data_IF_487401172606
#
_entry.id   IF_487401172606
#
_cell.length_a   1.000
_cell.length_b   1.000
_cell.length_c   1.000
_cell.angle_alpha   90.00
_cell.angle_beta   90.00
_cell.angle_gamma   90.00
#
_symmetry.space_group_name_H-M   'P 1'
#
loop_
_entity.id
_entity.type
_entity.pdbx_description
1 polymer ?
#
# COMPACT_ATOMS: atom_id res chain seq x y z
N UNK A 1 -51.49 3.88 72.54
CA UNK A 1 -53.21 4.49 73.17
C UNK A 1 -53.89 5.01 71.87
N UNK A 2 -55.08 4.06 71.46
CA UNK A 2 -56.07 4.35 70.57
C UNK A 2 -55.90 4.89 69.44
N UNK A 3 -56.69 4.07 68.10
CA UNK A 3 -56.91 4.14 66.97
C UNK A 3 -58.13 4.98 67.14
N UNK A 4 -59.00 5.37 66.41
CA UNK A 4 -59.77 4.73 65.25
C UNK A 4 -59.98 6.09 63.89
N UNK A 5 -59.78 5.06 62.72
CA UNK A 5 -60.91 4.73 61.55
C UNK A 5 -61.67 6.40 61.27
N UNK A 6 -61.68 6.83 60.23
CA UNK A 6 -62.96 6.79 59.13
C UNK A 6 -63.75 8.14 58.72
N UNK A 7 -63.97 9.41 57.97
CA UNK A 7 -64.75 9.11 56.96
C UNK A 7 -64.12 9.96 55.69
N UNK A 8 -64.56 9.59 54.55
CA UNK A 8 -64.56 9.95 53.01
C UNK A 8 -65.35 10.94 52.81
N UNK A 9 -64.75 11.94 52.24
CA UNK A 9 -65.81 12.56 50.72
C UNK A 9 -65.02 13.02 49.61
N UNK A 10 -65.55 12.87 48.72
CA UNK A 10 -65.07 12.27 47.49
C UNK A 10 -64.94 13.85 46.66
N UNK A 11 -63.19 13.97 46.14
CA UNK A 11 -63.29 15.26 44.90
C UNK A 11 -63.52 14.95 43.40
N UNK A 12 -64.16 15.38 42.71
CA UNK A 12 -64.19 15.34 41.17
C UNK A 12 -62.94 14.92 40.52
N UNK A 13 -62.97 14.31 38.96
CA UNK A 13 -62.36 13.94 38.26
C UNK A 13 -61.73 14.69 37.59
N UNK A 14 -60.37 14.42 36.82
CA UNK A 14 -59.26 15.09 35.93
C UNK A 14 -59.51 13.55 34.92
N UNK A 15 -59.53 13.53 33.84
CA UNK A 15 -59.54 12.79 32.30
C UNK A 15 -58.25 13.43 31.96
N UNK A 16 -57.23 12.81 31.92
CA UNK A 16 -56.04 12.95 31.08
C UNK A 16 -56.40 12.60 29.86
N UNK A 17 -56.33 13.98 28.81
CA UNK A 17 -56.24 13.57 27.74
C UNK A 17 -55.26 12.92 26.95
N UNK A 18 -55.81 12.45 26.17
CA UNK A 18 -54.67 11.20 25.42
C UNK A 18 -54.15 12.28 24.21
N UNK A 19 -53.26 12.06 24.77
CA UNK A 19 -51.95 12.49 23.41
C UNK A 19 -52.09 11.32 22.27
N UNK A 20 -52.65 11.85 21.53
CA UNK A 20 -52.45 11.04 19.97
C UNK A 20 -51.29 11.25 19.66
N UNK A 21 -50.25 10.94 20.11
CA UNK A 21 -48.79 11.31 19.34
C UNK A 21 -48.54 10.23 18.23
N UNK A 22 -48.80 11.16 17.13
CA UNK A 22 -48.83 10.83 15.40
C UNK A 22 -48.00 9.50 15.18
N UNK A 23 -48.29 8.29 15.03
CA UNK A 23 -46.89 7.83 15.17
C UNK A 23 -46.29 7.88 13.24
N UNK A 24 -47.25 8.80 12.63
CA UNK A 24 -46.15 9.12 11.42
C UNK A 24 -45.04 10.41 11.61
N UNK A 25 -44.98 10.96 12.65
CA UNK A 25 -43.94 11.87 12.89
C UNK A 25 -43.45 11.31 13.62
N UNK A 26 -43.08 10.57 14.18
CA UNK A 26 -41.98 9.50 14.56
C UNK A 26 -41.33 8.77 13.68
N UNK A 27 -42.21 7.94 12.81
CA UNK A 27 -41.42 7.66 11.36
C UNK A 27 -40.58 8.31 10.52
N UNK A 28 -41.24 9.59 9.90
CA UNK A 28 -40.74 10.92 9.42
C UNK A 28 -39.27 11.67 10.09
N UNK A 29 -39.83 11.57 11.60
CA UNK A 29 -38.32 11.90 11.92
C UNK A 29 -36.89 10.60 12.03
N UNK A 30 -37.68 9.68 12.36
CA UNK A 30 -36.20 8.42 11.90
C UNK A 30 -35.89 8.61 9.97
N UNK A 31 -37.06 8.48 9.41
CA UNK A 31 -36.52 8.40 8.00
C UNK A 31 -35.32 9.68 7.60
N UNK A 32 -35.42 10.92 8.51
CA UNK A 32 -34.36 12.13 8.13
C UNK A 32 -33.43 11.83 9.04
N UNK A 33 -33.08 11.24 10.20
CA UNK A 33 -32.08 10.71 10.81
C UNK A 33 -31.07 9.35 9.37
N UNK A 34 -31.63 8.91 8.47
CA UNK A 34 -31.55 7.81 7.55
C UNK A 34 -30.89 8.63 6.05
N UNK A 35 -30.70 10.03 6.18
CA UNK A 35 -30.29 10.73 5.21
C UNK A 35 -28.66 10.36 5.76
N UNK A 36 -28.25 9.21 5.28
CA UNK A 36 -26.73 8.84 4.98
C UNK A 36 -26.31 10.24 4.05
N UNK A 37 -25.38 11.18 4.68
CA UNK A 37 -24.96 11.73 3.62
C UNK A 37 -23.94 11.05 3.20
N UNK A 38 -23.62 10.28 1.93
CA UNK A 38 -22.73 9.82 1.46
C UNK A 38 -21.69 10.70 1.79
N UNK A 39 -21.10 10.08 2.78
CA UNK A 39 -19.72 11.53 2.90
C UNK A 39 -18.78 11.00 1.31
N UNK A 40 -18.14 12.13 1.08
CA UNK A 40 -17.07 12.01 0.53
C UNK A 40 -16.09 12.36 0.71
N UNK A 41 -15.83 12.31 1.98
CA UNK A 41 -14.37 13.16 2.53
C UNK A 41 -13.27 13.17 2.07
N UNK A 42 -13.18 12.84 0.91
CA UNK A 42 -11.48 13.20 0.57
C UNK A 42 -12.41 14.27 -0.73
N UNK A 43 -12.89 14.16 -1.42
CA UNK A 43 -13.38 14.66 -2.65
C UNK A 43 -14.00 15.97 -1.68
N UNK A 44 -14.67 16.24 -1.22
CA UNK A 44 -14.86 17.57 -0.33
C UNK A 44 -13.34 17.99 0.44
N UNK A 45 -12.89 17.23 1.17
CA UNK A 45 -11.27 18.25 0.94
C UNK A 45 -10.85 18.51 0.15
N UNK A 46 -10.68 18.02 -0.71
CA UNK A 46 -10.10 17.98 -2.41
C UNK A 46 -10.66 19.45 -3.10
N UNK A 47 -11.81 19.30 -2.99
CA UNK A 47 -12.71 20.65 -3.79
C UNK A 47 -12.45 21.78 -2.96
N UNK A 48 -12.46 21.19 -1.53
CA UNK A 48 -12.80 22.90 -0.88
C UNK A 48 -11.72 23.49 -0.36
N UNK A 49 -10.04 23.20 -0.32
CA UNK A 49 -8.79 23.31 -0.08
C UNK A 49 -8.69 24.35 -1.51
N UNK A 50 -8.15 25.66 -1.14
CA UNK A 50 -7.54 26.47 -2.13
C UNK A 50 -6.45 25.69 -2.85
N UNK A 51 -6.76 25.03 -3.89
CA UNK A 51 -5.49 24.68 -4.78
C UNK A 51 -4.21 25.53 -4.83
N UNK A 52 -2.80 25.03 -4.86
CA UNK A 52 -1.72 25.51 -4.54
C UNK A 52 -1.66 26.43 -5.81
N UNK A 53 -1.30 27.44 -6.25
CA UNK A 53 -1.80 28.43 -7.44
C UNK A 53 -0.64 27.75 -8.47
N UNK A 54 0.02 26.85 -8.55
CA UNK A 54 1.08 25.86 -9.43
C UNK A 54 1.08 24.14 -9.60
N UNK A 55 -0.35 24.27 -9.04
CA UNK A 55 -0.73 22.25 -9.33
C UNK A 55 -1.44 22.59 -10.38
N UNK A 56 -1.09 21.39 -11.12
CA UNK A 56 -2.27 21.10 -11.82
C UNK A 56 -3.67 21.51 -12.24
N UNK A 57 -4.49 21.64 -12.61
CA UNK A 57 -6.49 21.29 -12.60
C UNK A 57 -7.22 20.20 -13.07
N UNK A 58 -6.02 20.00 -14.16
CA UNK A 58 -6.39 18.25 -15.04
C UNK A 58 -4.96 17.51 -15.43
N UNK A 59 -5.19 16.40 -15.61
CA UNK A 59 -4.06 15.83 -16.24
C UNK A 59 -4.76 14.35 -16.51
N UNK A 60 -4.32 13.76 -18.14
CA UNK A 60 -4.47 12.40 -18.81
C UNK A 60 -3.64 12.43 -19.41
N UNK A 61 -3.29 11.11 -19.05
CA UNK A 61 -2.25 9.64 -19.10
C UNK A 61 -2.82 9.34 -20.86
N UNK A 62 -3.01 10.18 -21.71
CA UNK A 62 -3.25 9.52 -23.41
C UNK A 62 -2.55 8.25 -23.64
N UNK A 63 -1.64 8.02 -23.45
CA UNK A 63 -0.69 6.75 -24.06
C UNK A 63 -1.25 5.91 -23.28
N UNK A 64 -1.76 6.00 -22.19
CA UNK A 64 -2.22 4.28 -21.84
C UNK A 64 -2.79 3.79 -22.45
N UNK A 65 -2.56 2.14 -22.83
CA UNK A 65 -3.25 1.48 -23.64
C UNK A 65 -4.72 0.39 -23.04
N UNK A 66 -5.19 0.37 -24.00
CA UNK A 66 -6.22 0.05 -23.58
C UNK A 66 -7.03 -1.43 -24.37
N UNK A 67 -7.60 -2.03 -23.39
CA UNK A 67 -7.80 -3.54 -23.67
C UNK A 67 -9.34 -3.72 -23.82
N UNK A 68 -10.42 -3.79 -24.71
CA UNK A 68 -11.56 -3.72 -23.80
C UNK A 68 -12.30 -5.35 -24.00
N UNK A 69 -12.81 -5.44 -22.64
CA UNK A 69 -13.05 -6.74 -22.08
C UNK A 69 -14.62 -6.74 -21.40
N UNK A 70 -15.23 -8.13 -21.75
CA UNK A 70 -15.95 -8.39 -21.10
C UNK A 70 -16.45 -9.09 -19.42
N UNK A 71 -17.69 -9.26 -19.09
CA UNK A 71 -17.58 -9.83 -17.73
C UNK A 71 -16.69 -10.56 -17.45
N UNK A 72 -15.99 -10.82 -16.59
CA UNK A 72 -14.96 -11.48 -15.01
C UNK A 72 -13.50 -11.78 -15.97
N UNK A 73 -12.77 -10.55 -16.26
CA UNK A 73 -11.21 -10.81 -16.77
C UNK A 73 -11.14 -8.97 -16.64
N UNK A 74 -11.53 -8.38 -16.18
CA UNK A 74 -11.60 -6.75 -15.52
C UNK A 74 -9.86 -6.67 -14.81
N UNK A 75 -9.34 -7.90 -14.06
CA UNK A 75 -8.33 -7.39 -13.57
C UNK A 75 -7.00 -8.02 -14.30
N UNK A 76 -6.83 -9.03 -14.78
CA UNK A 76 -6.04 -8.90 -16.17
C UNK A 76 -5.60 -8.24 -17.35
N UNK A 77 -7.10 -7.46 -18.15
CA UNK A 77 -7.42 -6.37 -18.63
C UNK A 77 -6.22 -4.93 -17.93
N UNK A 78 -7.07 -4.85 -16.76
CA UNK A 78 -6.39 -3.50 -15.72
C UNK A 78 -4.62 -3.61 -15.86
N UNK A 79 -4.17 -4.95 -15.78
CA UNK A 79 -3.06 -4.87 -15.09
C UNK A 79 -2.23 -5.22 -16.02
N UNK A 80 -2.14 -5.29 -17.90
CA UNK A 80 -1.96 -5.59 -18.51
C UNK A 80 -1.58 -4.17 -19.35
N UNK A 81 -2.90 -2.91 -19.07
CA UNK A 81 -2.60 -2.23 -19.32
C UNK A 81 -1.35 -1.08 -18.57
N UNK A 82 -1.50 -1.68 -17.16
CA UNK A 82 -0.38 -0.58 -16.58
C UNK A 82 0.84 -1.28 -16.34
N UNK A 83 1.22 -2.84 -17.29
CA UNK A 83 2.33 -3.53 -17.27
C UNK A 83 2.96 -3.10 -19.09
N UNK A 84 2.04 -2.91 -19.70
CA UNK A 84 2.81 -2.48 -21.17
C UNK A 84 2.91 -0.88 -20.95
N UNK A 85 1.86 -0.02 -20.37
CA UNK A 85 2.56 1.75 -20.14
C UNK A 85 4.05 1.68 -19.08
N UNK A 86 4.27 0.89 -18.56
CA UNK A 86 5.33 0.40 -17.67
C UNK A 86 6.28 -0.37 -18.55
N UNK A 87 6.08 -0.43 -19.97
CA UNK A 87 6.93 -0.78 -20.66
C UNK A 87 7.59 -2.42 -20.91
N UNK A 88 6.29 -3.36 -20.25
CA UNK A 88 6.54 -4.74 -20.73
C UNK A 88 5.47 -4.89 -21.39
N UNK A 89 5.68 -5.87 -22.94
CA UNK A 89 5.28 -6.30 -23.28
C UNK A 89 4.49 -7.69 -22.88
N UNK A 90 2.82 -7.66 -22.80
CA UNK A 90 1.98 -8.47 -21.79
C UNK A 90 0.56 -8.47 -22.15
N UNK A 91 -0.33 -9.27 -22.75
CA UNK A 91 -2.00 -9.21 -23.56
C UNK A 91 -2.23 -9.61 -21.77
N UNK A 92 -3.59 -9.39 -21.77
CA UNK A 92 -4.10 -9.60 -20.71
C UNK A 92 -4.51 -11.31 -20.41
N UNK A 93 -4.60 -12.22 -21.89
CA UNK A 93 -4.53 -13.46 -22.16
C UNK A 93 -3.55 -14.09 -21.29
N UNK A 94 -2.27 -13.50 -21.31
CA UNK A 94 -1.23 -14.29 -20.60
C UNK A 94 -1.16 -13.99 -19.29
N UNK A 95 -2.00 -13.21 -18.38
CA UNK A 95 -2.04 -13.42 -16.98
C UNK A 95 -3.24 -13.52 -16.72
N UNK A 96 -4.20 -13.79 -17.53
CA UNK A 96 -5.44 -14.87 -16.80
C UNK A 96 -4.72 -16.02 -15.73
N UNK A 97 -3.48 -16.56 -15.97
CA UNK A 97 -3.42 -18.09 -15.20
C UNK A 97 -3.03 -17.55 -13.84
N UNK A 98 -2.31 -16.32 -14.05
CA UNK A 98 -1.42 -15.71 -12.88
C UNK A 98 -2.34 -14.80 -11.74
N UNK A 99 -3.32 -14.23 -12.20
CA UNK A 99 -4.54 -13.29 -11.35
C UNK A 99 -5.60 -13.53 -11.50
N UNK A 100 -6.04 -14.65 -12.33
CA UNK A 100 -8.00 -15.05 -12.22
C UNK A 100 -7.52 -16.31 -11.19
N UNK A 101 -8.50 -16.27 -10.55
CA UNK A 101 -8.75 -17.67 -9.33
C UNK A 101 -10.11 -17.98 -9.80
N UNK A 102 -10.31 -19.60 -10.81
CA UNK A 102 -11.80 -19.63 -10.91
C UNK A 102 -12.58 -20.26 -9.87
N UNK A 103 -11.95 -20.97 -9.47
CA UNK A 103 -13.06 -21.26 -7.59
C UNK A 103 -13.18 -20.39 -7.40
N UNK A 104 -12.84 -19.18 -7.44
CA UNK A 104 -13.55 -17.34 -6.66
C UNK A 104 -13.98 -16.83 -7.75
N UNK A 105 -14.17 -17.00 -8.91
CA UNK A 105 -14.65 -16.22 -10.13
C UNK A 105 -14.15 -14.57 -9.98
N UNK A 106 -12.68 -14.36 -9.78
CA UNK A 106 -12.08 -13.48 -9.57
C UNK A 106 -10.59 -13.12 -9.49
N UNK A 107 -10.19 -12.15 -9.79
CA UNK A 107 -8.76 -11.26 -8.94
C UNK A 107 -8.64 -10.88 -7.86
N UNK A 108 -7.47 -11.46 -6.74
CA UNK A 108 -7.18 -10.62 -5.99
C UNK A 108 -6.34 -9.73 -5.98
N UNK A 109 -6.14 -8.82 -4.96
CA UNK A 109 -5.16 -7.43 -4.89
C UNK A 109 -2.91 -8.37 -4.81
N UNK A 110 -3.47 -9.77 -3.61
CA UNK A 110 -2.31 -10.24 -3.76
C UNK A 110 -1.79 -10.99 -5.01
N UNK A 111 -2.43 -11.93 -6.09
CA UNK A 111 -2.13 -11.97 -6.91
C UNK A 111 -1.28 -10.93 -7.95
N UNK A 112 -2.03 -9.33 -7.89
CA UNK A 112 -2.15 -8.48 -9.01
C UNK A 112 -0.89 -8.18 -8.82
N UNK A 113 -0.14 -7.96 -7.20
CA UNK A 113 0.95 -7.62 -6.92
C UNK A 113 2.12 -8.62 -7.23
N UNK A 114 1.79 -9.56 -7.05
CA UNK A 114 2.79 -10.79 -7.10
C UNK A 114 3.20 -11.14 -8.79
N UNK A 115 2.14 -11.18 -9.36
CA UNK A 115 2.09 -10.76 -11.53
C UNK A 115 2.77 -9.56 -11.46
N UNK A 116 2.49 -8.26 -11.07
CA UNK A 116 3.35 -7.40 -11.32
C UNK A 116 4.57 -7.54 -11.30
N UNK A 117 5.05 -8.14 -10.04
CA UNK A 117 6.74 -8.56 -9.68
C UNK A 117 7.24 -9.69 -10.80
N UNK A 118 6.66 -10.50 -11.29
CA UNK A 118 6.71 -11.39 -12.07
C UNK A 118 7.36 -10.70 -13.56
N UNK A 119 6.22 -9.61 -13.40
CA UNK A 119 6.79 -8.48 -14.80
C UNK A 119 8.01 -7.88 -15.02
N UNK A 120 8.53 -8.25 -13.80
CA UNK A 120 9.57 -7.01 -13.53
C UNK A 120 9.22 -5.72 -13.21
N UNK A 121 8.24 -5.27 -12.29
CA UNK A 121 8.30 -3.96 -12.00
C UNK A 121 7.74 -4.18 -10.62
N UNK A 122 8.09 -2.75 -9.79
CA UNK A 122 7.86 -3.08 -8.36
C UNK A 122 6.59 -2.59 -8.43
N UNK A 123 5.87 -3.50 -7.89
CA UNK A 123 4.52 -3.28 -7.44
C UNK A 123 4.21 -2.16 -5.83
N UNK A 124 3.95 -1.13 -6.22
CA UNK A 124 3.73 -0.08 -5.27
C UNK A 124 2.67 0.32 -5.06
N UNK A 125 1.63 0.15 -3.56
CA UNK A 125 0.49 0.14 -3.19
C UNK A 125 0.41 1.76 -3.01
N UNK A 126 -0.44 2.65 -3.53
CA UNK A 126 -0.43 3.99 -2.99
C UNK A 126 -1.24 4.21 -1.70
N UNK A 127 -0.97 5.61 -1.39
CA UNK A 127 -1.57 5.97 -0.22
C UNK A 127 -3.48 5.53 -0.57
N UNK A 128 -4.35 5.50 0.77
CA UNK A 128 -5.53 5.42 0.48
C UNK A 128 -6.46 6.91 0.46
N UNK A 129 -5.95 6.99 -0.34
CA UNK A 129 -6.33 8.77 -0.65
C UNK A 129 -6.07 9.18 -2.23
N UNK A 130 -7.33 9.54 -2.20
CA UNK A 130 -7.28 10.36 -3.62
C UNK A 130 -6.28 11.66 -3.77
N UNK A 131 -5.56 12.44 -2.79
CA UNK A 131 -4.70 13.19 -3.38
C UNK A 131 -3.66 12.07 -4.10
N UNK A 132 -3.07 11.11 -3.17
CA UNK A 132 -2.16 10.06 -3.81
C UNK A 132 -2.44 9.75 -5.14
N UNK A 133 -3.78 9.33 -5.58
CA UNK A 133 -4.05 8.81 -6.81
C UNK A 133 -4.10 10.08 -7.86
N UNK A 134 -4.60 11.73 -7.41
CA UNK A 134 -3.56 12.41 -8.41
C UNK A 134 -2.23 12.60 -8.45
N UNK A 135 -1.82 12.69 -7.43
CA UNK A 135 -0.80 12.65 -7.94
C UNK A 135 1.09 11.98 -8.37
N UNK A 136 0.10 10.81 -8.26
CA UNK A 136 0.84 9.68 -8.97
C UNK A 136 0.19 9.92 -10.82
N UNK A 137 -0.91 10.34 -11.13
CA UNK A 137 -1.29 10.83 -12.28
C UNK A 137 -0.24 11.83 -12.72
N UNK A 138 -0.28 12.94 -11.66
CA UNK A 138 0.70 14.27 -11.99
C UNK A 138 1.60 13.69 -12.61
N UNK A 139 2.47 12.76 -11.81
CA UNK A 139 3.78 12.20 -12.11
C UNK A 139 3.99 10.99 -13.15
N UNK A 140 2.98 10.71 -14.17
CA UNK A 140 3.05 9.95 -14.96
C UNK A 140 2.35 8.38 -14.43
N UNK A 141 2.04 8.19 -13.64
CA UNK A 141 1.94 6.82 -13.40
C UNK A 141 0.22 6.61 -13.34
N UNK A 142 -0.70 5.88 -14.44
CA UNK A 142 -1.37 5.69 -14.17
C UNK A 142 -1.94 4.42 -12.64
N UNK A 143 -2.84 4.64 -12.11
CA UNK A 143 -3.09 3.59 -11.04
C UNK A 143 -4.63 2.38 -11.18
N UNK A 144 -3.78 1.43 -10.86
CA UNK A 144 -4.80 0.38 -10.85
C UNK A 144 -5.37 0.63 -9.94
N UNK A 145 -6.82 0.32 -9.48
CA UNK A 145 -7.99 1.04 -8.62
C UNK A 145 -8.89 -0.54 -8.72
N UNK A 146 -9.14 -1.09 -7.35
CA UNK A 146 -10.88 -2.02 -6.76
C UNK A 146 -11.52 -0.85 -6.50
N UNK A 147 -12.56 -0.77 -7.26
CA UNK A 147 -14.03 -0.38 -6.96
C UNK A 147 -15.03 -1.29 -6.56
N UNK A 148 -15.72 -1.60 -5.74
CA UNK A 148 -16.75 -2.41 -5.83
C UNK A 148 -18.33 -1.27 -6.25
N UNK A 149 -18.82 -1.94 -8.12
CA UNK A 149 -19.59 -1.08 -8.55
C UNK A 149 -21.16 -1.15 -8.01
N UNK A 150 -21.15 -1.88 -7.00
CA UNK A 150 -22.56 -2.41 -6.32
C UNK A 150 -22.92 -2.09 -5.30
N UNK A 151 -24.10 -2.45 -4.80
CA UNK A 151 -24.20 -2.27 -3.50
C UNK A 151 -23.15 -2.97 -2.39
N UNK A 152 -22.78 -3.13 -1.21
CA UNK A 152 -22.41 -3.77 -0.23
C UNK A 152 -22.61 -5.65 -0.15
N UNK A 153 -24.19 -5.78 -0.34
CA UNK A 153 -25.15 -6.57 0.13
C UNK A 153 -24.83 -7.41 -1.42
N UNK A 154 -24.76 -7.34 -2.35
CA UNK A 154 -24.21 -7.94 -3.28
C UNK A 154 -23.22 -7.35 -4.40
N UNK A 155 -22.29 -7.48 -3.47
CA UNK A 155 -20.53 -6.47 -4.34
C UNK A 155 -20.30 -7.33 -6.00
N UNK A 156 -19.98 -6.29 -6.54
CA UNK A 156 -19.25 -6.58 -8.11
C UNK A 156 -18.18 -5.81 -8.08
N UNK A 157 -17.04 -6.28 -7.69
CA UNK A 157 -16.06 -6.14 -7.75
C UNK A 157 -15.04 -5.78 -9.10
N UNK A 158 -14.65 -4.67 -9.48
CA UNK A 158 -14.29 -4.01 -10.71
C UNK A 158 -12.82 -3.78 -11.23
N UNK A 159 -12.01 -4.35 -11.27
CA UNK A 159 -10.08 -3.50 -11.29
C UNK A 159 -10.68 -2.46 -12.25
N UNK A 160 -9.89 -1.20 -12.72
CA UNK A 160 -10.17 -0.51 -13.79
C UNK A 160 -8.29 0.59 -12.97
N UNK A 161 -8.39 1.25 -14.43
CA UNK A 161 -7.02 1.80 -14.41
C UNK A 161 -7.16 3.22 -14.78
N UNK A 162 -7.19 4.46 -13.52
CA UNK A 162 -7.35 5.76 -13.56
C UNK A 162 -5.92 6.21 -14.01
N UNK A 163 -6.33 7.31 -15.15
CA UNK A 163 -5.37 7.81 -15.97
C UNK A 163 -5.25 9.08 -16.42
N UNK A 164 -6.39 9.97 -15.68
CA UNK A 164 -6.72 11.82 -15.81
C UNK A 164 -7.78 11.54 -15.02
N UNK A 165 -7.42 13.26 -14.21
CA UNK A 165 -9.07 13.90 -13.53
C UNK A 165 -9.09 15.10 -14.13
N UNK A 166 -9.91 15.78 -13.84
CA UNK A 166 -10.38 17.29 -13.81
C UNK A 166 -10.89 17.35 -13.00
N UNK A 167 -10.42 18.63 -12.13
CA UNK A 167 -10.83 19.37 -10.49
C UNK A 167 -12.01 20.29 -10.84
N UNK A 168 -12.27 21.01 -12.22
CA UNK A 168 -12.98 21.58 -12.72
C UNK A 168 -14.27 21.11 -13.00
N UNK A 169 -14.07 20.00 -13.78
CA UNK A 169 -15.27 19.02 -14.38
C UNK A 169 -15.76 18.32 -13.09
N UNK A 170 -14.91 18.16 -11.84
CA UNK A 170 -15.11 17.24 -10.70
C UNK A 170 -15.35 15.50 -11.50
N UNK A 171 -14.20 15.72 -11.95
CA UNK A 171 -14.27 13.59 -12.53
C UNK A 171 -12.59 13.29 -12.39
N UNK A 172 -12.65 11.76 -12.65
CA UNK A 172 -11.73 10.94 -12.84
C UNK A 172 -11.85 10.04 -14.05
N UNK A 173 -10.89 10.55 -14.81
CA UNK A 173 -10.48 9.70 -16.04
C UNK A 173 -9.98 8.17 -15.73
N UNK A 174 -11.13 7.14 -16.80
CA UNK A 174 -10.39 5.71 -16.09
C UNK A 174 -10.74 5.30 -17.31
N UNK A 175 -9.76 3.56 -17.43
CA UNK A 175 -10.15 2.63 -18.36
C UNK A 175 -10.21 1.46 -18.03
N UNK A 176 -11.91 1.30 -18.38
CA UNK A 176 -12.32 0.49 -17.86
C UNK A 176 -13.24 -0.48 -18.82
N UNK A 177 -13.44 -1.81 -18.42
CA UNK A 177 -14.10 -2.90 -18.98
C UNK A 177 -14.20 -2.49 -20.44
N UNK A 178 -15.27 -2.05 -21.33
CA UNK A 178 -15.40 -2.00 -22.76
C UNK A 178 -15.63 -0.59 -23.38
N UNK A 179 -14.83 0.22 -22.13
CA UNK A 179 -15.01 1.71 -22.26
C UNK A 179 -13.60 2.00 -22.45
N UNK A 180 -13.11 2.87 -23.58
CA UNK A 180 -11.59 3.32 -23.59
C UNK A 180 -11.55 4.38 -22.74
N UNK A 181 -12.21 5.80 -22.50
CA UNK A 181 -12.23 6.64 -21.95
C UNK A 181 -14.00 7.11 -20.86
N UNK A 182 -13.54 6.49 -19.74
CA UNK A 182 -14.88 6.49 -18.96
C UNK A 182 -14.66 8.00 -18.01
N UNK A 183 -15.31 9.05 -18.41
CA UNK A 183 -15.30 10.01 -16.91
C UNK A 183 -16.27 9.81 -16.09
N UNK A 184 -15.57 9.03 -14.71
CA UNK A 184 -16.43 8.76 -13.63
C UNK A 184 -16.50 10.54 -12.63
N UNK A 185 -17.48 10.73 -12.71
CA UNK A 185 -17.76 11.60 -11.40
C UNK A 185 -17.14 11.41 -9.90
N UNK A 186 -16.10 12.40 -9.68
CA UNK A 186 -15.38 12.05 -8.80
C UNK A 186 -15.94 12.00 -7.54
N UNK A 187 -17.08 11.97 -7.02
CA UNK A 187 -17.74 11.67 -5.58
C UNK A 187 -18.53 10.51 -6.26
N UNK A 188 -18.76 9.70 -7.08
CA UNK A 188 -19.31 8.61 -7.36
C UNK A 188 -17.92 7.41 -7.32
N UNK A 189 -16.78 8.11 -7.66
CA UNK A 189 -15.52 7.35 -8.06
C UNK A 189 -15.49 7.04 -6.69
N UNK A 190 -15.00 7.66 -5.57
CA UNK A 190 -14.44 7.85 -4.26
C UNK A 190 -15.97 6.57 -3.50
N UNK A 191 -16.96 6.66 -3.28
CA UNK A 191 -17.88 5.58 -2.95
C UNK A 191 -17.42 4.46 -3.11
N UNK A 192 -17.31 3.99 -4.52
CA UNK A 192 -17.40 2.76 -5.56
C UNK A 192 -15.54 2.27 -4.87
N UNK A 193 -14.97 3.36 -5.02
CA UNK A 193 -13.39 3.06 -4.19
C UNK A 193 -13.11 2.76 -2.54
N UNK A 194 -13.82 3.79 -2.09
CA UNK A 194 -13.84 3.29 -0.73
C UNK A 194 -14.50 1.65 0.01
N UNK A 195 -15.82 1.88 -1.09
CA UNK A 195 -16.11 0.14 -0.65
C UNK A 195 -14.66 -1.62 -1.21
N UNK A 196 -13.33 -0.87 -1.82
CA UNK A 196 -12.53 -1.57 -1.81
C UNK A 196 -11.57 -1.32 -1.12
N UNK A 197 -11.73 -0.43 0.27
CA UNK A 197 -10.72 0.02 1.04
C UNK A 197 -9.63 0.96 0.51
N UNK A 198 -10.27 1.86 -0.39
CA UNK A 198 -9.30 2.23 -1.02
C UNK A 198 -8.24 1.77 -2.27
N UNK A 199 -7.67 0.93 -2.30
CA UNK A 199 -6.64 0.38 -2.74
C UNK A 199 -6.37 0.68 -3.83
N UNK A 200 -4.97 1.02 -4.13
CA UNK A 200 -4.68 1.34 -5.64
C UNK A 200 -3.26 0.79 -5.71
N UNK A 201 -2.95 0.45 -7.12
CA UNK A 201 -1.14 0.61 -7.15
C UNK A 201 -0.47 0.94 -8.44
N UNK A 202 0.61 1.23 -8.68
CA UNK A 202 1.33 1.79 -9.50
C UNK A 202 1.99 0.67 -10.01
N UNK A 203 2.74 0.41 -11.44
CA UNK A 203 3.88 -0.35 -11.45
C UNK A 203 5.00 0.20 -11.59
N UNK A 204 6.07 0.21 -11.02
CA UNK A 204 7.65 1.75 -11.32
C UNK A 204 8.19 0.25 -11.55
N UNK A 205 9.06 0.87 -12.61
CA UNK A 205 10.54 0.84 -13.02
C UNK A 205 11.70 0.41 -12.15
N UNK A 206 12.16 -0.30 -11.83
CA UNK A 206 13.46 -0.61 -11.43
C UNK A 206 13.70 0.45 -11.57
N UNK A 207 14.56 1.57 -10.78
CA UNK A 207 15.51 3.09 -11.76
C UNK A 207 14.57 4.22 -11.15
N UNK A 208 13.18 4.08 -11.20
CA UNK A 208 12.69 4.96 -10.70
C UNK A 208 12.05 5.21 -9.82
N UNK A 209 11.66 6.17 -8.82
CA UNK A 209 11.12 6.11 -7.79
C UNK A 209 8.88 6.57 -7.64
N UNK A 210 8.75 5.77 -7.22
CA UNK A 210 7.18 6.30 -6.89
C UNK A 210 7.22 7.50 -6.67
N UNK A 211 5.90 8.15 -6.74
CA UNK A 211 5.11 9.14 -6.07
C UNK A 211 4.73 9.46 -4.50
N UNK A 212 5.62 9.98 -4.24
CA UNK A 212 4.75 10.45 -2.98
C UNK A 212 5.75 9.12 -2.48
N UNK A 213 6.66 8.54 -2.78
CA UNK A 213 6.83 7.49 -1.54
C UNK A 213 7.84 7.73 -0.32
N UNK A 214 7.63 6.85 0.65
CA UNK A 214 8.40 6.79 1.59
C UNK A 214 9.45 5.81 1.11
N UNK A 215 10.51 6.00 2.61
CA UNK A 215 11.45 4.89 2.80
C UNK A 215 10.69 3.47 3.42
N UNK A 216 9.99 3.43 4.11
CA UNK A 216 9.66 2.19 4.94
C UNK A 216 8.55 1.16 3.50
N UNK A 217 7.91 2.23 2.94
CA UNK A 217 7.21 1.48 1.72
C UNK A 217 7.74 1.26 0.82
N UNK A 218 8.94 2.10 0.09
CA UNK A 218 9.53 1.60 -0.84
C UNK A 218 10.43 0.41 -0.51
N UNK A 219 11.01 0.15 0.45
CA UNK A 219 11.63 -0.75 1.33
C UNK A 219 10.82 -2.18 1.46
N UNK A 220 9.91 -2.21 1.79
CA UNK A 220 8.80 -3.30 1.52
C UNK A 220 8.47 -3.66 0.20
N UNK A 221 8.07 -2.67 -0.96
CA UNK A 221 7.74 -3.12 -2.06
C UNK A 221 9.45 -3.48 -2.72
N UNK A 222 10.14 -3.09 -2.67
CA UNK A 222 11.56 -3.57 -3.12
C UNK A 222 12.37 -4.59 -2.64
N UNK A 223 11.98 -5.30 -1.31
CA UNK A 223 12.39 -6.42 -0.53
C UNK A 223 11.21 -7.77 -1.25
N UNK A 224 9.95 -7.15 -1.73
CA UNK A 224 8.79 -7.97 -2.31
C UNK A 224 9.01 -8.42 -3.57
N UNK A 225 9.56 -7.44 -4.01
CA UNK A 225 10.07 -7.36 -5.29
C UNK A 225 11.67 -8.33 -5.63
N UNK A 226 12.66 -8.07 -4.96
CA UNK A 226 13.70 -8.92 -5.36
C UNK A 226 13.77 -10.56 -5.74
N UNK A 227 12.96 -11.21 -4.79
CA UNK A 227 12.76 -12.54 -4.98
C UNK A 227 12.42 -12.98 -6.63
N UNK A 228 11.60 -12.51 -7.53
CA UNK A 228 11.44 -12.78 -8.74
C UNK A 228 12.43 -11.90 -9.42
N UNK A 229 12.63 -11.21 -9.13
CA UNK A 229 14.07 -10.13 -9.94
C UNK A 229 14.96 -10.05 -10.33
N UNK A 230 15.36 -10.21 -11.76
CA UNK A 230 16.73 -10.08 -12.02
C UNK A 230 17.63 -9.41 -11.52
N UNK A 231 18.89 -10.05 -11.01
CA UNK A 231 20.24 -9.57 -10.18
C UNK A 231 19.82 -7.74 -10.38
N UNK A 232 20.47 -7.51 -11.66
CA UNK A 232 20.78 -6.23 -12.23
C UNK A 232 19.57 -5.23 -12.10
N UNK A 233 18.30 -5.70 -12.21
CA UNK A 233 17.35 -4.96 -11.93
C UNK A 233 16.97 -4.89 -10.01
N UNK A 234 16.87 -6.01 -9.57
CA UNK A 234 16.77 -5.71 -7.80
C UNK A 234 17.68 -4.99 -7.60
N UNK A 235 18.55 -4.89 -7.63
CA UNK A 235 20.02 -4.06 -7.61
C UNK A 235 19.76 -2.84 -7.63
N UNK A 236 19.20 -1.99 -8.76
CA UNK A 236 18.80 -0.65 -8.96
C UNK A 236 17.50 -0.37 -8.43
N UNK A 237 16.46 -1.08 -8.24
CA UNK A 237 16.00 -1.02 -6.87
C UNK A 237 16.58 -0.35 -5.98
N UNK A 238 17.40 -1.51 -5.16
CA UNK A 238 17.91 -0.94 -4.08
C UNK A 238 18.48 0.05 -3.84
N UNK A 239 19.34 0.78 -5.11
CA UNK A 239 20.51 1.72 -4.95
C UNK A 239 19.64 2.94 -5.56
N UNK A 240 18.20 3.21 -6.36
CA UNK A 240 17.58 4.21 -6.27
C UNK A 240 16.60 4.38 -4.54
N UNK A 241 16.21 3.34 -4.10
CA UNK A 241 16.06 3.53 -2.21
C UNK A 241 17.51 4.48 -2.10
N UNK A 242 18.25 4.25 -1.71
CA UNK A 242 19.19 4.70 -0.95
C UNK A 242 19.76 6.02 -1.51
N UNK A 243 19.84 6.06 -3.10
CA UNK A 243 20.00 7.87 -3.41
C UNK A 243 18.42 8.61 -2.99
N UNK A 244 17.57 8.23 -2.53
CA UNK A 244 16.48 8.97 -2.04
C UNK A 244 16.64 8.91 -0.32
N UNK A 245 16.88 7.89 0.28
CA UNK A 245 17.17 7.97 1.51
C UNK A 245 18.66 7.12 1.94
N UNK A 246 19.70 7.92 1.66
CA UNK A 246 21.23 7.54 2.27
C UNK A 246 21.35 6.75 2.84
N UNK A 247 20.63 7.79 4.08
CA UNK A 247 21.18 7.23 5.30
C UNK A 247 19.79 6.33 6.12
N UNK A 248 18.91 5.25 5.23
CA UNK A 248 17.94 4.96 6.02
C UNK A 248 18.35 3.37 6.67
N UNK A 249 18.24 3.14 7.93
CA UNK A 249 18.71 1.72 8.27
C UNK A 249 18.26 0.83 7.31
N UNK A 250 17.04 0.57 7.00
CA UNK A 250 15.96 -0.52 6.62
C UNK A 250 16.98 -0.92 5.05
N UNK A 251 16.69 0.26 4.52
CA UNK A 251 17.31 0.34 2.95
C UNK A 251 18.65 0.23 2.99
N UNK A 252 19.28 0.21 3.78
CA UNK A 252 21.04 -0.30 4.26
C UNK A 252 21.09 -1.77 4.07
N UNK A 253 20.79 -1.89 5.32
CA UNK A 253 20.41 -3.27 5.58
C UNK A 253 20.09 -4.22 4.49
N UNK A 254 18.98 -3.63 3.80
CA UNK A 254 17.89 -4.64 2.75
C UNK A 254 19.04 -4.59 2.02
N UNK A 255 19.70 -3.32 1.08
CA UNK A 255 20.66 -3.88 0.22
C UNK A 255 22.29 -4.64 0.44
N UNK A 256 22.55 -4.33 1.87
CA UNK A 256 23.51 -5.17 2.31
C UNK A 256 23.09 -6.61 2.18
N UNK A 257 21.75 -6.70 2.27
CA UNK A 257 21.59 -8.50 2.22
C UNK A 257 21.62 -8.84 1.18
N UNK A 258 21.10 -8.23 0.35
CA UNK A 258 20.36 -8.57 -1.28
C UNK A 258 22.23 -8.48 -2.01
N UNK A 259 22.99 -7.64 -1.49
CA UNK A 259 24.77 -8.10 -2.43
C UNK A 259 25.02 -9.20 -1.32
N UNK A 260 25.19 -9.28 -0.30
CA UNK A 260 25.44 -10.53 0.22
C UNK A 260 25.07 -12.10 -0.17
N UNK A 261 23.59 -12.06 -0.79
CA UNK A 261 22.97 -13.40 -1.17
C UNK A 261 23.31 -13.24 -2.82
N UNK A 262 23.83 -12.04 -3.38
CA UNK A 262 24.35 -12.13 -4.82
C UNK A 262 25.66 -12.46 -4.64
N UNK A 263 25.90 -12.74 -3.64
CA UNK A 263 27.84 -13.27 -3.70
C UNK A 263 28.26 -12.07 -3.99
N UNK A 264 28.22 -10.99 -3.30
CA UNK A 264 28.94 -9.64 -3.65
C UNK A 264 29.49 -9.54 -1.91
N UNK A 265 29.96 -10.02 -1.10
CA UNK A 265 30.29 -9.88 0.32
C UNK A 265 31.04 -8.96 0.57
N UNK A 266 32.33 -8.36 0.07
CA UNK A 266 32.76 -7.11 0.02
C UNK A 266 31.51 -5.71 -0.09
N UNK A 267 30.76 -5.39 -0.92
CA UNK A 267 29.80 -4.87 -1.47
C UNK A 267 29.05 -4.75 -0.09
N UNK A 268 28.23 -5.65 0.55
CA UNK A 268 27.62 -5.76 1.06
C UNK A 268 27.91 -5.63 2.82
N UNK A 269 28.91 -5.45 3.04
CA UNK A 269 30.46 -5.26 4.04
C UNK A 269 30.67 -3.90 4.00
N UNK A 270 30.30 -3.04 2.71
CA UNK A 270 30.28 -1.41 2.95
C UNK A 270 29.32 -0.54 3.68
N UNK A 271 27.93 -1.48 2.62
CA UNK A 271 26.62 -1.21 3.23
C UNK A 271 26.16 -1.79 5.17
N UNK A 272 26.56 -2.62 5.75
CA UNK A 272 26.42 -2.80 7.09
C UNK A 272 27.48 -2.24 7.89
N UNK A 273 28.88 -1.73 7.46
CA UNK A 273 29.98 -0.60 7.79
C UNK A 273 29.27 0.78 7.46
N UNK A 274 28.09 0.94 7.02
CA UNK A 274 27.62 2.77 6.97
C UNK A 274 26.60 2.49 7.96
N UNK A 275 25.69 1.11 8.50
CA UNK A 275 24.85 0.85 9.19
C UNK A 275 25.30 1.35 10.37
N UNK A 276 26.49 0.78 10.91
CA UNK A 276 26.95 0.40 12.42
C UNK A 276 28.01 2.07 12.52
N UNK A 277 27.81 2.76 11.49
CA UNK A 277 28.63 4.43 11.64
C UNK A 277 27.28 5.26 12.10
N UNK A 278 26.10 4.61 11.86
CA UNK A 278 24.62 5.52 11.75
C UNK A 278 23.78 5.15 12.51
N UNK A 279 24.21 4.02 13.44
CA UNK A 279 23.45 3.58 14.19
C UNK A 279 23.92 2.40 14.97
N UNK A 280 24.79 3.00 16.20
CA UNK A 280 25.78 2.30 16.84
C UNK A 280 24.79 1.18 17.92
N UNK A 281 23.81 1.45 17.73
CA UNK A 281 23.11 0.21 18.90
C UNK A 281 22.46 -0.63 18.41
N UNK A 282 22.61 -0.77 16.81
CA UNK A 282 21.86 -1.78 16.05
C UNK A 282 22.92 -2.80 16.24
N UNK A 283 22.73 -4.24 17.09
CA UNK A 283 23.27 -5.31 16.74
C UNK A 283 23.32 -5.97 15.24
N UNK A 284 22.26 -5.97 14.68
CA UNK A 284 22.29 -7.18 13.44
C UNK A 284 23.25 -6.55 12.46
N UNK A 285 23.39 -5.19 12.31
CA UNK A 285 24.95 -4.57 11.00
C UNK A 285 26.11 -4.79 11.76
N UNK A 286 26.41 -5.23 13.12
CA UNK A 286 27.94 -5.49 13.28
C UNK A 286 27.74 -6.72 13.38
N UNK A 287 27.09 -7.78 13.28
CA UNK A 287 26.67 -9.38 13.11
C UNK A 287 27.52 -9.40 11.63
N UNK A 288 26.30 -9.05 10.52
CA UNK A 288 26.54 -9.41 9.47
C UNK A 288 27.46 -8.63 9.18
N UNK A 289 28.18 -7.26 9.62
CA UNK A 289 29.53 -7.11 9.15
C UNK A 289 30.91 -8.04 9.31
N UNK A 290 30.77 -8.95 10.60
CA UNK A 290 31.68 -9.45 11.45
C UNK A 290 31.40 -10.75 10.09
N UNK A 291 30.31 -11.25 9.91
CA UNK A 291 30.13 -12.34 8.93
C UNK A 291 30.83 -12.05 7.77
N UNK A 292 30.67 -10.97 6.90
CA UNK A 292 31.13 -10.59 5.60
C UNK A 292 32.53 -10.44 5.79
N UNK A 293 33.65 -10.08 6.79
CA UNK A 293 34.64 -9.67 7.07
C UNK A 293 35.05 -11.30 7.05
N UNK A 294 34.50 -12.13 7.59
CA UNK A 294 35.05 -13.96 7.78
C UNK A 294 34.83 -14.44 6.48
N UNK A 295 34.17 -14.05 5.64
CA UNK A 295 34.28 -14.63 4.21
C UNK A 295 34.63 -14.49 3.29
N UNK A 296 35.13 -12.80 3.56
CA UNK A 296 36.57 -12.32 2.42
C UNK A 296 37.98 -12.70 3.77
N UNK A 297 38.13 -13.37 4.07
CA UNK A 297 39.31 -13.85 4.58
C UNK A 297 40.46 -12.93 5.37
N UNK A 298 39.09 -11.74 6.45
CA UNK A 298 39.57 -10.90 7.50
C UNK A 298 38.89 -11.05 8.83
N UNK A 299 39.64 -12.03 9.78
CA UNK A 299 38.51 -12.69 10.10
C UNK A 299 39.09 -12.04 11.74
N UNK A 300 40.80 -11.29 11.82
CA UNK A 300 41.30 -10.47 12.47
C UNK A 300 40.43 -9.06 12.87
N UNK A 301 40.03 -8.71 11.93
CA UNK A 301 38.64 -7.38 11.73
C UNK A 301 37.33 -7.76 12.24
N UNK A 302 37.00 -9.00 11.84
CA UNK A 302 35.11 -9.42 12.12
C UNK A 302 35.36 -9.53 13.75
N UNK A 303 36.79 -9.54 14.45
CA UNK A 303 36.79 -10.07 16.16
C UNK A 303 35.99 -9.10 16.78
N UNK A 304 36.19 -7.37 16.20
CA UNK A 304 36.00 -5.78 16.98
C UNK A 304 33.95 -6.27 16.37
N UNK A 305 33.91 -6.11 15.20
CA UNK A 305 32.20 -6.24 15.23
C UNK A 305 31.67 -7.50 15.63
N UNK A 306 32.21 -8.60 16.08
CA UNK A 306 31.08 -9.73 16.62
C UNK A 306 31.30 -9.58 17.89
N UNK A 307 32.53 -9.12 18.39
CA UNK A 307 31.81 -9.04 20.03
C UNK A 307 31.01 -7.74 20.43
N UNK A 308 30.73 -6.98 19.37
CA UNK A 308 30.07 -5.72 19.77
C UNK A 308 28.49 -5.82 19.05
N UNK A 309 28.16 -7.07 18.56
CA UNK A 309 27.26 -7.24 18.19
C UNK A 309 26.67 -8.56 19.43
N UNK A 310 27.28 -9.03 20.18
CA UNK A 310 26.76 -9.71 21.62
C UNK A 310 26.91 -9.21 22.17
N UNK A 311 27.32 -7.96 22.22
CA UNK A 311 27.60 -7.02 23.87
C UNK A 311 26.33 -6.24 23.47
N UNK A 312 25.63 -5.97 21.98
CA UNK A 312 24.31 -5.14 22.24
C UNK A 312 23.03 -6.31 21.86
N UNK A 313 23.39 -7.60 21.45
CA UNK A 313 22.50 -8.45 20.99
C UNK A 313 21.16 -9.11 22.37
N UNK A 314 19.72 -8.79 22.12
CA UNK A 314 18.88 -9.45 23.30
C UNK A 314 18.99 -11.17 23.35
N UNK A 315 18.10 -11.56 24.18
CA UNK A 315 18.30 -13.03 24.15
C UNK A 315 17.92 -13.70 23.10
N UNK A 316 17.01 -13.32 21.95
CA UNK A 316 17.02 -13.77 20.82
C UNK A 316 17.50 -14.26 19.89
N UNK A 317 18.98 -12.63 19.84
CA UNK A 317 19.11 -12.86 18.95
C UNK A 317 21.07 -13.06 19.24
N UNK A 318 21.11 -12.88 20.53
CA UNK A 318 22.81 -12.82 21.14
C UNK A 318 23.45 -14.71 20.75
N UNK A 319 22.80 -15.60 20.57
CA UNK A 319 23.61 -16.51 20.06
C UNK A 319 23.92 -16.65 19.06
N UNK A 320 23.03 -16.72 17.94
CA UNK A 320 23.60 -16.36 16.44
C UNK A 320 24.94 -15.63 16.77
N UNK A 321 25.05 -14.16 17.21
CA UNK A 321 25.67 -13.17 17.72
C UNK A 321 27.66 -14.30 18.41
N UNK A 322 27.36 -15.41 18.55
CA UNK A 322 28.12 -15.74 19.39
C UNK A 322 28.68 -16.81 18.36
N UNK A 323 27.93 -17.79 17.68
CA UNK A 323 28.24 -18.35 16.41
C UNK A 323 29.09 -17.49 15.78
N UNK A 324 28.46 -16.38 15.26
CA UNK A 324 29.84 -15.46 14.29
C UNK A 324 31.10 -14.78 14.94
N UNK A 325 30.85 -14.29 16.39
CA UNK A 325 32.32 -14.63 16.82
C UNK A 325 33.32 -15.44 17.10
N UNK A 326 32.65 -16.98 17.50
CA UNK A 326 33.44 -18.17 17.77
C UNK A 326 33.94 -18.63 16.23
N UNK A 327 33.32 -18.70 15.28
CA UNK A 327 33.90 -18.56 13.87
C UNK A 327 34.74 -17.38 13.76
N UNK A 328 34.67 -16.44 13.85
CA UNK A 328 36.39 -15.16 13.76
C UNK A 328 37.32 -15.87 14.52
N UNK A 329 37.12 -16.64 15.49
CA UNK A 329 38.15 -16.63 16.62
C UNK A 329 38.69 -18.05 16.28
N UNK A 330 37.75 -19.32 15.70
CA UNK A 330 38.22 -20.56 15.14
C UNK A 330 39.12 -20.12 13.72
N UNK A 331 38.86 -19.26 12.89
CA UNK A 331 39.15 -18.71 11.81
C UNK A 331 40.97 -18.32 11.62
N UNK A 332 41.23 -17.93 13.08
CA UNK A 332 42.37 -16.99 13.45
C UNK A 332 43.45 -17.91 14.02
N UNK A 333 42.91 -19.75 14.68
CA UNK A 333 43.89 -20.39 15.65
C UNK A 333 43.78 -21.36 14.36
N UNK A 334 43.97 -21.38 13.16
CA UNK A 334 43.76 -22.55 11.82
C UNK A 334 44.89 -21.55 11.50
#
# INVERSE_FOLDING_TARGET
MYSPISKRSAAPGHTPGRSVFCPLFALFATLLMLGGCSATPQTNALLSSPLPEQEPLSAELTEVPFYPQEQYQCGPAALATLLEYSGREVTPDDLVPRVYVPEREGSFQVEMLGATRQYQRIAYPIEPQLEALIGAIDAGYPVLVLQNLAMEWYPRWHYAVAIGYDLEDETIILRTGVTERYAADMKVFERTWERGDYWGMVAVKPGDMPPDADARDYFQAVAAFERPAPEVQARTAWQTGLQHWPDDRSLLMGYGNHLYNAGLPAQAGEQYLRVTQLYADYAPAYNNLAQTLIDTGQPSAALNYARKAVSLGNEQQVEVYRQTLEQAENALAD
#
